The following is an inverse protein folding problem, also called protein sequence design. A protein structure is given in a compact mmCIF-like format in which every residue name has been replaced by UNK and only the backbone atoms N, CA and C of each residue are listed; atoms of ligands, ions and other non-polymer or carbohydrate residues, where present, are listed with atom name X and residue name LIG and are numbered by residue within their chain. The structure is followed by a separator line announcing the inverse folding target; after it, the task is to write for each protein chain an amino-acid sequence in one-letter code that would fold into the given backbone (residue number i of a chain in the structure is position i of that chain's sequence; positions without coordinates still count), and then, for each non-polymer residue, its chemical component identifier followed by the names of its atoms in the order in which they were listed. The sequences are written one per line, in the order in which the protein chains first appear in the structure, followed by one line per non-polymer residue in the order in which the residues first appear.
data_IF_205050454405
#
_entry.id   IF_205050454405
#
_cell.length_a   1.000
_cell.length_b   1.000
_cell.length_c   1.000
_cell.angle_alpha   90.00
_cell.angle_beta   90.00
_cell.angle_gamma   90.00
#
_symmetry.space_group_name_H-M   'P 1'
#
loop_
_entity.id
_entity.type
_entity.pdbx_description
1 polymer ?
#
# COMPACT_ATOMS: atom_id res chain seq x y z
N UNK A 1 3.45 7.04 -13.16
CA UNK A 1 4.16 6.65 -14.21
C UNK A 1 5.93 7.09 -13.81
N UNK A 2 6.01 8.17 -13.75
CA UNK A 2 7.06 8.90 -13.37
C UNK A 2 7.80 7.82 -12.04
N UNK A 3 6.73 7.82 -11.08
CA UNK A 3 6.82 7.14 -9.56
C UNK A 3 7.21 6.04 -9.78
N UNK A 4 6.85 4.98 -10.67
CA UNK A 4 7.15 3.75 -10.85
C UNK A 4 8.39 3.60 -11.48
N UNK A 5 8.98 3.79 -12.91
CA UNK A 5 9.73 4.25 -13.52
C UNK A 5 11.11 4.82 -12.15
N UNK A 6 11.29 5.71 -11.89
CA UNK A 6 12.26 5.80 -10.75
C UNK A 6 12.22 5.12 -9.45
N UNK A 7 11.82 4.17 -9.42
CA UNK A 7 11.74 3.18 -8.29
C UNK A 7 11.85 1.63 -9.43
N UNK A 8 11.20 1.14 -10.51
CA UNK A 8 11.87 0.39 -11.16
C UNK A 8 13.16 0.60 -12.09
N UNK A 9 13.38 1.34 -12.75
CA UNK A 9 15.10 1.88 -13.24
C UNK A 9 16.08 0.98 -12.64
N UNK A 10 16.01 1.68 -11.26
CA UNK A 10 17.11 1.25 -10.53
C UNK A 10 17.15 -0.42 -9.85
N UNK A 11 15.43 -0.55 -10.06
CA UNK A 11 15.29 -2.32 -9.29
C UNK A 11 16.02 -3.17 -10.69
N UNK A 12 15.98 -3.17 -11.88
CA UNK A 12 17.00 -3.46 -12.55
C UNK A 12 18.96 -3.67 -12.38
N UNK A 13 19.22 -2.35 -11.55
CA UNK A 13 20.65 -3.03 -11.06
C UNK A 13 20.35 -3.68 -9.90
N UNK A 14 19.70 -3.16 -8.95
CA UNK A 14 19.26 -3.92 -7.95
C UNK A 14 19.19 -5.58 -8.14
N UNK A 15 18.87 -5.89 -9.16
CA UNK A 15 18.67 -7.36 -9.32
C UNK A 15 20.21 -8.25 -9.64
N UNK A 16 20.93 -7.30 -10.98
CA UNK A 16 21.94 -7.57 -11.32
C UNK A 16 23.22 -7.89 -10.41
N UNK A 17 22.99 -7.04 -9.34
CA UNK A 17 24.25 -6.62 -8.22
C UNK A 17 23.37 -8.17 -7.07
N UNK A 18 22.86 -8.75 -6.86
CA UNK A 18 22.25 -9.38 -6.00
C UNK A 18 22.92 -11.36 -7.16
N UNK A 19 23.02 -11.32 -8.14
CA UNK A 19 23.74 -12.49 -8.79
C UNK A 19 24.87 -12.54 -8.53
N UNK A 20 25.90 -11.21 -8.63
CA UNK A 20 27.71 -11.47 -8.20
C UNK A 20 27.79 -11.34 -6.85
N UNK A 21 26.78 -11.18 -5.94
CA UNK A 21 27.15 -11.50 -4.42
C UNK A 21 26.82 -12.87 -3.86
N UNK A 22 25.93 -13.62 -4.29
CA UNK A 22 25.16 -14.47 -4.25
C UNK A 22 26.22 -16.11 -4.11
N UNK A 23 27.54 -15.97 -4.60
CA UNK A 23 28.28 -16.93 -4.45
C UNK A 23 29.13 -17.19 -2.92
N UNK A 24 28.75 -15.39 -1.88
CA UNK A 24 29.75 -15.91 -0.87
C UNK A 24 28.72 -15.24 0.50
N UNK A 25 27.72 -15.04 0.41
CA UNK A 25 26.86 -14.64 1.40
C UNK A 25 25.94 -15.52 1.89
N UNK A 26 25.64 -15.30 3.15
CA UNK A 26 25.04 -16.25 4.45
C UNK A 26 23.36 -15.99 3.92
N UNK A 27 22.69 -16.93 4.49
CA UNK A 27 21.17 -16.67 4.09
C UNK A 27 20.61 -15.51 4.67
N UNK A 28 21.14 -14.74 5.60
CA UNK A 28 20.68 -13.64 6.25
C UNK A 28 21.02 -12.42 5.67
N UNK A 29 21.57 -12.66 4.38
CA UNK A 29 21.89 -11.13 3.13
C UNK A 29 20.97 -11.48 2.46
N UNK A 30 20.32 -12.70 1.48
CA UNK A 30 19.63 -12.48 0.44
C UNK A 30 18.63 -11.88 0.78
N UNK A 31 17.73 -11.79 1.98
CA UNK A 31 16.75 -10.44 2.27
C UNK A 31 17.57 -9.42 2.08
N UNK A 32 18.71 -9.02 1.57
CA UNK A 32 19.37 -7.57 1.67
C UNK A 32 19.48 -7.24 0.26
N UNK A 33 18.07 -6.10 -0.41
CA UNK A 33 17.91 -5.83 -1.55
C UNK A 33 16.67 -5.98 -2.40
N UNK A 34 16.62 -5.86 -3.91
CA UNK A 34 15.38 -6.55 -4.15
C UNK A 34 13.72 -7.34 -3.80
N UNK A 35 14.19 -8.47 -3.28
CA UNK A 35 13.52 -9.15 -2.53
C UNK A 35 12.91 -8.54 -1.61
N UNK A 36 13.70 -7.85 -1.08
CA UNK A 36 12.74 -7.16 0.07
C UNK A 36 11.74 -5.67 0.00
N UNK A 37 12.58 -5.11 -0.81
CA UNK A 37 11.29 -4.05 -1.79
C UNK A 37 10.30 -4.77 -2.47
N UNK A 38 10.74 -5.89 -3.08
CA UNK A 38 9.13 -6.76 -3.58
C UNK A 38 7.99 -7.47 -2.67
N UNK A 39 9.25 -7.89 -1.36
CA UNK A 39 8.17 -8.06 -0.14
C UNK A 39 7.19 -7.17 0.04
N UNK A 40 7.94 -6.05 0.90
CA UNK A 40 7.13 -4.57 0.66
C UNK A 40 6.09 -4.23 0.27
N UNK A 41 6.41 -4.00 -0.96
CA UNK A 41 5.70 -3.52 -1.92
C UNK A 41 4.44 -4.68 -2.59
N UNK A 42 4.61 -6.13 -2.57
CA UNK A 42 3.73 -7.01 -2.48
C UNK A 42 2.84 -7.24 -0.74
N UNK A 43 3.10 -6.17 0.34
CA UNK A 43 3.00 -6.39 1.57
C UNK A 43 2.43 -8.32 1.58
N UNK A 44 3.69 -8.96 1.81
CA UNK A 44 3.61 -10.28 1.86
C UNK A 44 4.40 -10.27 3.94
N UNK A 45 4.32 -11.68 4.35
CA UNK A 45 4.73 -12.12 5.51
C UNK A 45 6.22 -12.17 5.73
N UNK A 46 7.47 -11.65 6.00
CA UNK A 46 8.40 -11.63 5.87
C UNK A 46 8.92 -13.06 6.49
N UNK A 47 9.66 -13.55 5.56
CA UNK A 47 10.47 -15.17 6.25
C UNK A 47 11.03 -14.84 7.99
N UNK A 48 11.89 -13.57 7.96
CA UNK A 48 12.66 -13.18 9.36
C UNK A 48 11.56 -12.60 10.50
N UNK A 49 10.37 -13.05 10.81
CA UNK A 49 9.37 -12.32 11.13
C UNK A 49 9.95 -11.91 12.83
N UNK A 50 9.76 -10.24 12.78
CA UNK A 50 10.18 -9.61 14.14
C UNK A 50 8.71 -9.52 15.03
N UNK A 51 8.72 -10.19 16.18
CA UNK A 51 7.95 -9.82 16.84
C UNK A 51 7.82 -8.38 17.13
N UNK A 52 6.80 -7.44 17.51
CA UNK A 52 6.66 -6.56 18.17
C UNK A 52 5.83 -6.81 18.77
N UNK A 53 5.72 -5.58 20.20
CA UNK A 53 4.73 -4.95 20.52
C UNK A 53 3.50 -4.74 20.42
N UNK A 54 2.19 -4.96 21.02
CA UNK A 54 0.98 -4.38 20.86
C UNK A 54 0.46 -3.36 21.86
N UNK A 55 0.76 -3.34 22.81
CA UNK A 55 1.19 -2.36 24.16
C UNK A 55 2.01 -1.66 24.60
N UNK A 56 2.45 -0.67 24.99
CA UNK A 56 3.21 0.36 25.78
C UNK A 56 3.36 -0.48 27.34
N UNK A 57 4.68 -0.62 27.31
CA UNK A 57 5.00 -1.43 28.83
C UNK A 57 6.46 -1.63 28.85
N UNK A 58 6.14 -2.31 31.02
CA UNK A 58 7.56 -2.83 30.68
C UNK A 58 8.04 -4.49 30.45
N UNK A 59 9.06 -5.03 29.48
CA UNK A 59 9.29 -6.18 29.34
C UNK A 59 9.31 -7.05 30.58
N UNK A 60 9.11 -8.02 30.34
CA UNK A 60 9.55 -8.80 31.36
C UNK A 60 9.54 -10.80 30.46
N UNK A 61 11.01 -11.05 30.49
CA UNK A 61 11.13 -11.79 29.83
C UNK A 61 11.49 -13.64 30.66
N UNK A 62 10.75 -14.70 30.19
CA UNK A 62 10.94 -15.63 31.13
C UNK A 62 11.33 -16.79 30.12
N UNK A 63 12.61 -17.36 30.94
CA UNK A 63 13.38 -18.23 30.32
C UNK A 63 13.01 -19.61 30.71
N UNK A 64 12.11 -19.87 29.85
CA UNK A 64 11.30 -21.38 30.20
C UNK A 64 11.63 -23.12 29.23
N UNK A 65 10.73 -23.92 29.11
CA UNK A 65 11.25 -24.76 27.69
C UNK A 65 10.54 -23.71 26.54
N UNK A 66 9.65 -22.69 26.67
CA UNK A 66 9.83 -22.10 25.78
C UNK A 66 10.01 -19.97 25.96
N UNK A 67 11.01 -19.52 25.15
CA UNK A 67 11.31 -18.32 25.45
C UNK A 67 9.91 -17.28 25.21
N UNK A 68 9.57 -16.75 26.22
CA UNK A 68 8.29 -15.57 26.15
C UNK A 68 8.37 -14.27 26.61
N UNK A 69 8.16 -13.33 26.17
CA UNK A 69 8.33 -12.05 26.75
C UNK A 69 6.80 -11.75 27.06
N UNK A 70 6.25 -11.38 28.36
CA UNK A 70 5.57 -10.61 28.84
C UNK A 70 5.38 -8.59 28.90
N UNK A 71 4.50 -8.38 28.54
CA UNK A 71 4.55 -6.82 28.26
C UNK A 71 3.06 -6.77 29.27
N UNK A 72 3.51 -5.77 30.84
CA UNK A 72 2.78 -5.47 31.43
C UNK A 72 2.51 -3.97 30.96
N UNK A 73 1.65 -3.21 31.05
CA UNK A 73 1.19 -1.69 30.99
C UNK A 73 0.97 -1.74 32.79
N UNK A 74 0.56 0.13 33.06
CA UNK A 74 0.69 0.45 34.08
C UNK A 74 -0.82 0.33 34.71
N UNK A 75 -1.90 -0.34 33.64
CA UNK A 75 -3.04 -0.33 33.75
C UNK A 75 -3.82 -1.48 34.35
N UNK A 76 -2.55 -2.68 34.51
CA UNK A 76 -2.44 -4.16 34.73
C UNK A 76 -2.68 -5.16 33.38
N UNK A 77 -2.93 -4.48 32.49
CA UNK A 77 -3.03 -5.28 31.25
C UNK A 77 -1.50 -5.92 31.41
N UNK A 78 -1.77 -7.25 30.21
CA UNK A 78 -0.30 -7.82 30.44
C UNK A 78 -0.55 -8.91 29.18
N UNK A 79 0.28 -8.84 28.24
CA UNK A 79 0.20 -9.40 26.98
C UNK A 79 1.52 -10.16 26.88
N UNK A 80 1.34 -11.65 26.67
CA UNK A 80 2.38 -12.59 26.11
C UNK A 80 2.40 -12.62 24.71
N UNK A 81 3.98 -12.64 24.46
CA UNK A 81 4.59 -12.95 23.14
C UNK A 81 5.62 -14.06 23.42
N UNK A 82 5.40 -14.96 22.04
CA UNK A 82 5.93 -16.10 22.17
C UNK A 82 7.56 -15.85 21.45
N UNK A 83 8.32 -15.90 21.89
CA UNK A 83 9.80 -16.00 20.62
C UNK A 83 10.04 -17.26 20.59
N UNK A 84 10.35 -17.17 18.88
CA UNK A 84 10.95 -18.47 18.08
C UNK A 84 12.91 -18.47 18.82
N UNK A 85 12.67 -20.15 18.92
CA UNK A 85 14.40 -20.26 19.69
C UNK A 85 15.60 -20.49 19.20
N UNK A 86 15.38 -19.10 18.09
CA UNK A 86 16.23 -19.02 16.92
C UNK A 86 16.49 -17.39 17.11
N UNK A 87 15.81 -16.37 17.50
CA UNK A 87 15.47 -15.53 17.31
C UNK A 87 16.38 -14.19 18.50
N UNK A 88 17.16 -13.83 18.07
CA UNK A 88 18.07 -12.50 18.80
C UNK A 88 16.70 -11.14 19.50
N UNK A 89 17.03 -11.58 20.51
CA UNK A 89 16.41 -10.70 21.49
C UNK A 89 17.00 -8.83 21.31
N UNK A 90 16.21 -8.10 21.09
CA UNK A 90 16.62 -6.46 21.03
C UNK A 90 16.62 -5.23 22.09
N UNK A 91 15.37 -6.47 23.28
CA UNK A 91 15.16 -5.62 24.70
C UNK A 91 15.72 -6.43 25.42
N UNK A 92 15.43 -6.11 26.74
CA UNK A 92 16.15 -6.65 28.10
C UNK A 92 14.94 -6.50 29.21
N UNK A 93 15.28 -7.46 30.09
CA UNK A 93 14.21 -7.63 31.16
C UNK A 93 14.06 -6.29 31.83
N UNK A 94 12.94 -5.80 31.98
CA UNK A 94 12.84 -4.28 32.73
C UNK A 94 13.15 -3.10 31.62
N UNK A 95 13.16 -3.59 30.29
CA UNK A 95 13.14 -2.49 29.45
C UNK A 95 11.57 -1.56 28.94
N UNK A 96 11.12 -0.96 29.34
CA UNK A 96 10.15 0.26 28.35
C UNK A 96 10.13 0.21 27.13
N UNK A 97 9.20 -0.45 26.47
CA UNK A 97 9.16 -0.69 25.00
C UNK A 97 7.47 0.49 24.99
N UNK A 98 7.24 0.56 23.52
CA UNK A 98 6.02 1.51 22.91
C UNK A 98 5.36 0.72 21.72
N UNK A 99 4.05 0.84 22.00
CA UNK A 99 3.20 -0.21 20.79
C UNK A 99 4.07 -0.07 19.34
N UNK A 100 4.36 -1.48 18.92
CA UNK A 100 5.16 -1.40 17.90
C UNK A 100 6.66 -1.50 17.78
N UNK A 101 7.42 -1.27 18.69
CA UNK A 101 8.32 -1.76 18.80
C UNK A 101 8.88 -3.00 18.77
N UNK A 102 10.41 -3.40 18.44
CA UNK A 102 11.13 -4.58 18.04
C UNK A 102 11.26 -5.50 19.43
N UNK A 103 10.53 -6.41 19.70
CA UNK A 103 11.09 -7.11 20.79
C UNK A 103 12.48 -8.13 20.29
N UNK A 104 12.68 -8.63 19.16
CA UNK A 104 13.27 -9.55 18.19
C UNK A 104 13.88 -8.91 16.82
N UNK A 105 15.06 -9.52 16.83
CA UNK A 105 15.55 -8.91 15.53
C UNK A 105 14.99 -9.71 14.10
N UNK A 106 14.61 -8.53 13.45
CA UNK A 106 13.74 -9.73 12.07
C UNK A 106 13.22 -8.43 11.30
N UNK A 107 12.98 -8.74 10.21
CA UNK A 107 11.44 -7.82 9.55
C UNK A 107 9.96 -7.78 10.42
N UNK A 108 9.69 -6.39 10.28
CA UNK A 108 8.40 -6.56 10.86
C UNK A 108 7.41 -6.65 9.25
N UNK A 109 6.28 -7.15 9.97
CA UNK A 109 4.88 -7.18 8.85
C UNK A 109 4.02 -5.82 8.86
N UNK A 110 4.42 -5.70 7.56
CA UNK A 110 3.32 -4.19 7.16
C UNK A 110 1.60 -4.21 7.90
N UNK A 111 1.25 -5.45 7.87
CA UNK A 111 -0.11 -5.14 8.33
C UNK A 111 -0.34 -5.33 9.80
N UNK A 112 0.63 -5.36 10.86
CA UNK A 112 0.74 -5.98 11.66
C UNK A 112 1.15 -3.79 12.43
N UNK A 113 1.73 -3.57 12.12
CA UNK A 113 2.12 -2.03 12.29
C UNK A 113 1.08 -1.56 11.71
N UNK A 114 -0.05 -1.63 11.05
CA UNK A 114 -0.97 -0.74 10.29
C UNK A 114 -2.11 -0.90 11.73
N UNK A 115 -2.00 -2.23 12.32
CA UNK A 115 -3.39 -2.51 13.66
C UNK A 115 -2.58 -2.07 14.58
N UNK A 116 -1.41 -1.61 14.59
CA UNK A 116 -0.72 -1.12 16.25
C UNK A 116 -0.85 0.66 15.94
N UNK A 117 -0.33 1.22 14.86
CA UNK A 117 0.07 2.53 14.68
C UNK A 117 -0.34 2.83 13.47
N UNK A 118 -1.72 2.50 12.94
CA UNK A 118 -2.77 2.73 12.04
C UNK A 118 -2.05 3.38 10.35
N UNK A 119 -2.67 4.01 9.86
CA UNK A 119 -1.85 4.36 8.72
C UNK A 119 -0.75 5.04 8.43
N UNK A 120 -0.74 6.05 9.22
CA UNK A 120 0.42 7.03 8.91
C UNK A 120 1.65 6.15 9.63
N UNK A 121 1.53 5.35 10.26
CA UNK A 121 2.82 4.75 10.83
C UNK A 121 3.34 3.67 10.08
N UNK A 122 2.45 2.76 9.18
CA UNK A 122 2.08 1.66 8.27
C UNK A 122 3.40 2.99 6.90
N UNK A 123 2.97 3.33 6.51
CA UNK A 123 3.12 4.98 5.56
C UNK A 123 4.98 5.15 6.04
N UNK A 124 5.04 5.73 6.96
CA UNK A 124 6.24 5.75 7.74
C UNK A 124 7.41 4.69 7.71
N UNK A 125 7.11 3.49 8.03
CA UNK A 125 7.29 2.55 8.12
C UNK A 125 8.06 1.87 6.97
N UNK A 126 6.91 1.92 5.79
CA UNK A 126 7.32 1.56 4.23
C UNK A 126 8.32 2.12 3.39
N UNK A 127 8.10 3.37 3.92
CA UNK A 127 8.99 4.66 3.17
C UNK A 127 10.51 4.05 3.78
N UNK A 128 10.58 4.54 5.11
CA UNK A 128 12.17 4.15 5.73
C UNK A 128 12.59 2.58 5.12
N UNK A 129 11.71 1.70 5.36
CA UNK A 129 12.21 0.34 5.11
C UNK A 129 12.69 0.29 3.63
N UNK A 130 11.94 0.37 2.15
CA UNK A 130 12.12 0.90 1.38
C UNK A 130 13.45 1.62 0.95
N UNK A 131 13.48 2.65 1.32
CA UNK A 131 14.49 3.97 1.40
C UNK A 131 15.80 3.51 1.71
N UNK A 132 15.95 2.58 2.95
CA UNK A 132 17.14 2.26 3.36
C UNK A 132 17.82 1.42 2.26
N UNK A 133 17.30 0.41 2.06
CA UNK A 133 17.14 -0.58 0.92
C UNK A 133 17.63 0.01 -0.40
N UNK A 134 17.04 0.86 -0.86
CA UNK A 134 17.84 1.98 -2.25
C UNK A 134 19.36 2.57 -1.98
N UNK A 135 19.15 2.89 -0.18
CA UNK A 135 20.21 3.94 0.00
C UNK A 135 21.84 3.01 -0.18
N UNK A 136 21.32 1.41 0.86
CA UNK A 136 22.36 0.98 1.11
C UNK A 136 23.41 0.25 -0.43
N UNK A 137 22.13 0.23 -1.60
CA UNK A 137 22.65 0.08 -2.76
C UNK A 137 23.38 1.45 -3.53
N UNK A 138 23.49 2.09 -2.71
CA UNK A 138 24.10 3.64 -3.21
C UNK A 138 23.02 4.22 -3.90
N UNK A 139 21.44 4.25 -4.53
CA UNK A 139 20.81 4.40 -5.11
C UNK A 139 19.76 5.53 -4.69
N UNK A 140 19.47 7.05 -5.00
CA UNK A 140 18.98 7.97 -3.79
C UNK A 140 17.59 8.06 -4.95
N UNK A 141 16.41 7.67 -4.28
CA UNK A 141 15.68 8.03 -4.85
C UNK A 141 14.29 8.73 -3.59
N UNK A 142 13.96 9.65 -4.75
CA UNK A 142 12.90 10.57 -3.67
C UNK A 142 11.62 10.51 -3.38
N UNK A 143 11.70 10.48 -2.00
CA UNK A 143 10.21 9.97 -1.03
C UNK A 143 8.92 9.89 -1.61
N UNK A 144 8.34 11.26 -2.31
CA UNK A 144 8.06 11.33 -3.13
C UNK A 144 7.06 10.15 -3.95
N UNK A 145 8.10 9.73 -4.76
CA UNK A 145 7.61 8.11 -5.23
C UNK A 145 7.23 7.20 -5.42
N UNK A 146 7.77 7.12 -4.01
CA UNK A 146 7.53 5.51 -2.67
C UNK A 146 6.24 5.97 -2.02
N UNK A 147 6.03 7.29 -1.80
CA UNK A 147 4.83 7.76 -1.25
C UNK A 147 3.61 7.35 -1.53
N UNK A 148 3.59 8.31 -3.51
CA UNK A 148 2.92 7.64 -4.21
C UNK A 148 2.07 6.80 -4.52
N UNK A 149 3.26 5.40 -4.51
CA UNK A 149 2.93 3.90 -4.69
C UNK A 149 2.10 3.09 -3.70
N UNK A 150 3.19 3.66 -2.07
CA UNK A 150 2.57 3.18 -0.67
C UNK A 150 0.68 3.95 -0.12
N UNK A 151 0.54 5.07 -1.19
CA UNK A 151 -1.02 5.62 -1.19
C UNK A 151 -1.93 4.75 -2.28
N UNK A 152 -1.71 3.64 -3.12
CA UNK A 152 -2.21 3.21 -3.47
C UNK A 152 -2.49 1.56 -3.29
N UNK A 153 -1.41 1.36 -2.42
CA UNK A 153 -1.21 0.19 -1.60
C UNK A 153 -2.64 0.22 -0.24
N UNK A 154 -2.58 1.36 0.11
CA UNK A 154 -3.37 1.62 1.08
C UNK A 154 -5.10 1.85 0.60
N UNK A 155 -5.38 2.20 -0.56
CA UNK A 155 -6.37 2.94 -0.97
C UNK A 155 -7.75 2.44 -0.72
N UNK A 156 -7.87 1.14 -0.34
CA UNK A 156 -8.91 0.47 -0.03
C UNK A 156 -9.63 0.17 1.34
N UNK A 157 -10.74 -0.07 1.51
CA UNK A 157 -11.36 -0.23 3.11
C UNK A 157 -11.65 -1.29 2.94
N UNK A 158 -12.01 -2.52 4.07
CA UNK A 158 -13.05 -3.53 4.01
C UNK A 158 -13.78 -3.64 4.73
N UNK A 159 -15.22 -3.36 4.32
CA UNK A 159 -17.08 -3.15 5.23
C UNK A 159 -16.54 -4.19 6.47
N UNK A 160 -16.57 -3.58 7.33
CA UNK A 160 -16.85 -4.64 8.72
C UNK A 160 -18.93 -4.74 8.67
N UNK A 161 -19.26 -3.82 8.56
CA UNK A 161 -20.75 -3.28 9.34
C UNK A 161 -20.75 -2.52 8.06
N UNK A 162 -22.04 -2.97 7.24
CA UNK A 162 -22.64 -2.05 6.56
C UNK A 162 -23.75 -1.00 6.59
N UNK A 163 -24.24 -0.94 7.91
CA UNK A 163 -24.84 -0.33 8.43
C UNK A 163 -26.57 -0.50 7.05
N UNK A 164 -26.80 1.12 7.01
CA UNK A 164 -28.13 1.37 5.98
C UNK A 164 -27.68 1.61 4.65
N UNK A 165 -26.46 1.78 4.36
CA UNK A 165 -25.66 1.49 3.15
C UNK A 165 -25.94 0.96 1.94
N UNK A 166 -25.71 0.98 0.84
CA UNK A 166 -25.74 0.14 -0.04
C UNK A 166 -24.46 -1.22 -0.75
N UNK A 167 -23.57 -0.63 0.45
CA UNK A 167 -22.26 -1.97 0.56
C UNK A 167 -22.43 -3.20 1.30
N UNK A 168 -21.72 -4.18 1.39
CA UNK A 168 -22.41 -5.29 1.43
C UNK A 168 -21.31 -5.81 2.39
N UNK A 169 -20.81 -6.58 4.01
CA UNK A 169 -20.19 -6.62 4.99
C UNK A 169 -19.40 -8.12 3.92
N UNK A 170 -17.79 -7.30 4.14
CA UNK A 170 -16.59 -8.26 3.74
C UNK A 170 -15.95 -7.35 2.46
N UNK A 171 -16.91 -6.46 1.60
CA UNK A 171 -16.84 -5.94 0.70
C UNK A 171 -15.28 -5.07 1.01
N UNK A 172 -14.41 -4.97 0.02
CA UNK A 172 -13.40 -4.18 -0.30
C UNK A 172 -13.96 -3.03 -1.40
N UNK A 173 -14.17 -2.01 -0.63
CA UNK A 173 -14.44 -0.62 -1.81
C UNK A 173 -13.16 0.57 -1.29
N UNK A 174 -13.35 1.41 -2.10
CA UNK A 174 -12.26 2.17 -2.48
C UNK A 174 -12.75 3.33 -0.94
N UNK A 175 -11.81 3.94 -0.51
CA UNK A 175 -11.85 5.06 0.41
C UNK A 175 -12.60 6.13 -0.02
N UNK A 176 -13.21 6.37 -0.84
CA UNK A 176 -13.78 7.90 -1.85
C UNK A 176 -15.19 7.63 -1.45
N UNK A 177 -15.06 6.28 -2.46
CA UNK A 177 -16.47 5.62 -2.10
C UNK A 177 -17.25 5.22 -1.03
N UNK A 178 -16.24 4.67 0.01
CA UNK A 178 -16.86 5.02 1.17
C UNK A 178 -17.21 6.23 1.90
N UNK A 179 -16.41 7.01 1.83
CA UNK A 179 -16.38 8.51 2.41
C UNK A 179 -17.83 9.28 1.82
N UNK A 180 -18.05 8.87 0.20
CA UNK A 180 -19.60 9.48 -0.15
C UNK A 180 -20.68 8.54 0.23
N UNK A 181 -20.88 7.26 0.75
CA UNK A 181 -21.87 6.70 0.91
C UNK A 181 -22.07 6.75 2.11
N UNK A 182 -20.94 7.22 3.27
CA UNK A 182 -21.62 7.67 4.67
C UNK A 182 -21.91 8.42 4.83
N UNK A 183 -21.45 9.85 4.16
CA UNK A 183 -21.86 11.21 3.84
C UNK A 183 -23.25 11.13 3.68
N UNK A 184 -23.94 10.41 2.47
CA UNK A 184 -24.70 10.30 2.18
C UNK A 184 -25.98 9.38 2.88
N UNK A 185 -25.66 8.71 3.70
CA UNK A 185 -26.32 8.00 4.77
C UNK A 185 -26.55 8.85 5.94
N UNK A 186 -25.52 9.59 6.34
CA UNK A 186 -25.79 10.45 7.37
C UNK A 186 -26.82 11.59 7.65
N UNK A 187 -26.78 12.24 6.19
CA UNK A 187 -27.60 13.21 5.00
C UNK A 187 -28.57 12.79 5.87
N UNK A 188 -29.26 11.52 5.60
CA UNK A 188 -30.45 10.78 5.56
C UNK A 188 -30.51 10.42 6.94
N UNK A 189 -29.87 10.55 7.87
CA UNK A 189 -29.95 10.00 8.89
C UNK A 189 -29.91 8.53 9.52
N UNK A 190 -29.20 7.89 8.57
CA UNK A 190 -29.26 6.12 8.22
C UNK A 190 -28.07 6.25 9.17
N UNK A 191 -28.11 4.87 9.36
CA UNK A 191 -26.83 4.23 9.61
C UNK A 191 -25.75 3.93 9.30
N UNK A 192 -24.34 4.99 9.15
CA UNK A 192 -23.36 4.81 8.43
C UNK A 192 -22.82 3.28 8.68
N UNK A 193 -21.73 2.98 8.18
CA UNK A 193 -20.86 1.75 7.54
C UNK A 193 -19.56 2.17 8.23
N UNK A 194 -19.34 0.77 8.66
CA UNK A 194 -17.90 0.88 9.70
C UNK A 194 -16.97 0.06 8.88
N UNK A 195 -15.93 0.59 8.47
CA UNK A 195 -14.82 -0.20 7.93
C UNK A 195 -13.34 -0.07 8.42
N UNK A 196 -12.47 -1.25 8.20
CA UNK A 196 -11.37 -1.08 8.46
C UNK A 196 -9.93 -0.90 6.92
N UNK A 197 -8.97 0.26 7.42
CA UNK A 197 -8.29 0.05 6.36
C UNK A 197 -7.89 -1.82 6.29
N UNK A 198 -7.44 -1.59 4.76
CA UNK A 198 -6.90 -3.10 4.16
C UNK A 198 -5.63 -2.19 3.65
N UNK A 199 -4.48 -2.59 3.65
CA UNK A 199 -3.14 -2.67 2.68
C UNK A 199 -3.29 -3.95 2.04
N UNK A 200 -3.13 -3.53 1.02
CA UNK A 200 -3.14 -4.58 -0.51
C UNK A 200 -1.42 -4.56 -0.93
N UNK A 201 -1.17 -5.75 -1.03
CA UNK A 201 0.10 -5.43 -2.36
C UNK A 201 0.04 -4.94 -3.57
N UNK A 202 1.06 -4.57 -4.04
CA UNK A 202 0.55 -3.50 -5.62
C UNK A 202 0.22 -4.35 -6.64
N UNK A 203 0.26 -5.72 -6.67
CA UNK A 203 -0.30 -6.81 -7.61
C UNK A 203 -2.06 -6.69 -7.08
N UNK A 204 -2.57 -7.02 -5.97
CA UNK A 204 -3.62 -6.91 -5.75
C UNK A 204 -4.30 -5.73 -5.97
N UNK A 205 -3.52 -4.58 -5.83
CA UNK A 205 -4.33 -3.41 -5.76
C UNK A 205 -4.46 -2.94 -7.16
N UNK A 206 -3.49 -3.12 -7.92
CA UNK A 206 -3.80 -3.22 -9.61
C UNK A 206 -5.21 -3.93 -10.34
N UNK A 207 -5.07 -4.78 -9.24
CA UNK A 207 -6.43 -5.85 -10.01
C UNK A 207 -7.59 -5.22 -9.38
N UNK A 208 -8.19 -4.60 -8.28
CA UNK A 208 -8.86 -4.10 -7.70
C UNK A 208 -9.23 -2.61 -8.16
N UNK A 209 -9.37 -2.67 -9.62
CA UNK A 209 -9.47 -1.38 -10.19
C UNK A 209 -10.97 -1.26 -10.93
N UNK A 210 -11.76 -0.20 -10.58
CA UNK A 210 -13.48 -0.09 -10.71
C UNK A 210 -13.52 0.00 -12.33
N UNK A 211 -12.25 0.33 -13.09
CA UNK A 211 -12.70 -0.03 -14.40
C UNK A 211 -12.43 -1.31 -14.71
N UNK A 212 -13.64 -1.80 -15.07
CA UNK A 212 -13.91 -3.33 -15.83
C UNK A 212 -13.01 -3.40 -17.23
N UNK A 213 -12.68 -2.74 -17.98
CA UNK A 213 -11.33 -2.16 -19.42
C UNK A 213 -10.38 -2.83 -18.76
N UNK A 214 -9.65 -2.12 -17.56
CA UNK A 214 -8.30 -2.17 -16.91
C UNK A 214 -8.47 -3.99 -16.36
N UNK A 215 -9.61 -3.89 -15.57
CA UNK A 215 -9.73 -5.61 -14.89
C UNK A 215 -9.16 -6.13 -16.26
N UNK A 216 -10.06 -6.51 -17.21
CA UNK A 216 -10.21 -7.56 -18.10
C UNK A 216 -8.47 -7.44 -19.14
N UNK A 217 -7.84 -6.79 -18.88
CA UNK A 217 -6.28 -6.90 -19.51
C UNK A 217 -5.34 -7.30 -18.50
N UNK A 218 -6.28 -8.06 -17.41
CA UNK A 218 -4.88 -8.46 -16.39
C UNK A 218 -5.57 -9.43 -15.55
N UNK A 219 -7.20 -9.52 -15.52
CA UNK A 219 -8.01 -10.72 -14.99
C UNK A 219 -8.45 -12.01 -16.22
N UNK A 220 -9.03 -13.00 -15.89
CA UNK A 220 -9.79 -13.40 -16.68
C UNK A 220 -11.03 -12.75 -17.55
N UNK A 221 -10.85 -12.35 -18.60
CA UNK A 221 -11.28 -11.42 -19.56
C UNK A 221 -12.82 -12.16 -19.98
N UNK A 222 -13.23 -13.15 -19.94
CA UNK A 222 -14.73 -13.65 -20.00
C UNK A 222 -15.96 -13.87 -18.79
N UNK A 223 -15.21 -13.72 -17.51
CA UNK A 223 -15.35 -13.61 -16.60
C UNK A 223 -15.96 -12.06 -16.37
N UNK A 224 -14.55 -11.21 -16.35
CA UNK A 224 -14.90 -9.73 -15.86
C UNK A 224 -16.01 -9.01 -16.46
N UNK A 225 -16.02 -9.46 -17.97
CA UNK A 225 -16.81 -8.71 -18.86
C UNK A 225 -18.60 -9.22 -18.51
N UNK A 226 -18.53 -10.49 -18.41
CA UNK A 226 -19.79 -11.30 -17.83
C UNK A 226 -20.45 -10.21 -16.73
N UNK A 227 -19.49 -10.19 -15.74
CA UNK A 227 -19.80 -9.59 -14.76
C UNK A 227 -20.15 -8.20 -14.67
N UNK A 228 -19.79 -7.15 -15.74
CA UNK A 228 -19.78 -5.95 -16.21
C UNK A 228 -21.07 -6.00 -16.97
N UNK A 229 -21.36 -6.73 -17.96
CA UNK A 229 -22.68 -7.06 -18.58
C UNK A 229 -23.72 -7.38 -17.63
N UNK A 230 -24.03 -8.19 -16.61
CA UNK A 230 -24.99 -8.76 -15.26
C UNK A 230 -25.30 -7.38 -15.14
N UNK A 231 -24.42 -6.40 -14.31
CA UNK A 231 -24.41 -5.47 -13.14
C UNK A 231 -24.57 -4.07 -14.36
N UNK A 232 -24.58 -4.11 -15.96
CA UNK A 232 -24.78 -2.75 -16.76
C UNK A 232 -23.46 -1.96 -16.35
N UNK A 233 -22.48 -2.45 -15.91
CA UNK A 233 -21.69 -1.34 -15.26
C UNK A 233 -20.98 -0.41 -16.50
N UNK A 234 -20.85 0.71 -15.94
CA UNK A 234 -20.28 1.79 -17.05
C UNK A 234 -19.01 2.27 -16.45
N UNK A 235 -17.95 2.41 -17.35
CA UNK A 235 -16.14 2.64 -17.43
C UNK A 235 -16.19 3.92 -17.08
N UNK A 236 -15.65 4.56 -16.34
CA UNK A 236 -15.73 5.91 -16.57
C UNK A 236 -14.60 6.69 -16.89
N UNK A 237 -13.23 5.54 -17.37
CA UNK A 237 -12.58 6.64 -18.31
C UNK A 237 -11.50 7.38 -17.83
N UNK A 238 -11.49 7.14 -16.45
CA UNK A 238 -10.52 8.06 -15.92
C UNK A 238 -9.08 7.41 -15.77
N UNK A 239 -8.80 5.59 -16.19
CA UNK A 239 -7.63 5.63 -16.09
C UNK A 239 -6.92 5.83 -17.09
N UNK A 240 -5.28 5.39 -17.34
CA UNK A 240 -4.49 5.66 -18.93
C UNK A 240 -4.84 4.75 -19.28
N UNK A 241 -5.27 2.96 -18.82
CA UNK A 241 -5.31 2.34 -19.28
C UNK A 241 -6.41 1.85 -20.42
N UNK A 242 -7.50 1.97 -19.71
CA UNK A 242 -8.66 2.34 -20.49
C UNK A 242 -8.96 3.27 -21.51
N UNK A 243 -8.14 4.68 -21.76
CA UNK A 243 -8.28 5.32 -22.67
C UNK A 243 -6.89 4.92 -23.68
N UNK A 244 -6.39 3.89 -23.25
CA UNK A 244 -5.28 3.67 -24.63
C UNK A 244 -5.98 2.38 -25.31
N UNK A 245 -6.40 1.33 -24.05
CA UNK A 245 -7.21 0.36 -25.14
C UNK A 245 -8.41 0.66 -26.16
N UNK A 246 -8.91 1.59 -25.68
CA UNK A 246 -10.38 2.45 -26.55
C UNK A 246 -9.59 3.25 -28.06
N UNK A 247 -8.06 3.56 -27.88
CA UNK A 247 -7.26 4.62 -28.72
C UNK A 247 -8.07 5.99 -28.62
N UNK A 248 -8.52 6.51 -27.14
CA UNK A 248 -8.82 7.65 -26.90
C UNK A 248 -7.78 8.49 -26.30
N UNK A 249 -7.14 9.88 -26.23
CA UNK A 249 -6.29 10.78 -25.35
C UNK A 249 -5.98 10.19 -24.21
N UNK A 250 -5.39 10.09 -23.45
CA UNK A 250 -5.35 9.87 -22.08
C UNK A 250 -5.39 11.34 -21.76
N UNK A 251 -6.36 11.16 -19.85
CA UNK A 251 -6.29 12.33 -18.73
C UNK A 251 -5.32 12.26 -18.51
N UNK A 252 -3.88 12.49 -18.78
CA UNK A 252 -2.66 13.11 -18.21
C UNK A 252 -2.42 14.24 -19.43
N UNK A 253 -1.51 15.58 -18.71
CA UNK A 253 -0.76 16.23 -19.30
C UNK A 253 -1.76 17.16 -20.31
N UNK A 254 -1.86 17.30 -21.61
CA UNK A 254 -2.24 17.93 -22.43
C UNK A 254 -4.03 17.76 -22.82
N UNK A 255 -3.98 16.09 -22.75
CA UNK A 255 -4.99 15.19 -22.57
C UNK A 255 -6.18 15.71 -21.56
N UNK A 256 -6.43 16.32 -20.61
CA UNK A 256 -6.97 16.58 -19.67
C UNK A 256 -7.86 17.28 -20.13
N UNK A 257 -9.32 17.42 -20.09
CA UNK A 257 -10.59 18.30 -20.09
C UNK A 257 -10.10 19.60 -20.09
N UNK A 258 -9.52 20.27 -19.28
CA UNK A 258 -9.43 21.79 -19.19
C UNK A 258 -8.22 22.25 -19.75
N UNK A 259 -7.45 21.57 -20.38
CA UNK A 259 -6.80 22.35 -21.88
C UNK A 259 -7.20 21.62 -22.85
N UNK A 260 -7.99 20.93 -23.39
CA UNK A 260 -8.60 20.56 -24.66
C UNK A 260 -9.60 21.05 -24.97
N UNK A 261 -10.26 22.06 -23.92
CA UNK A 261 -11.75 22.80 -24.40
C UNK A 261 -11.11 24.19 -24.25
N UNK A 262 -10.03 24.66 -24.25
CA UNK A 262 -9.49 26.23 -24.15
C UNK A 262 -9.96 27.04 -25.78
N UNK A 263 -10.49 27.88 -25.75
CA UNK A 263 -10.74 28.73 -26.27
C UNK A 263 -9.25 30.26 -26.50
N UNK A 264 -9.28 30.05 -27.71
CA UNK A 264 -8.21 30.93 -27.79
C UNK A 264 -8.54 32.23 -28.68
N UNK A 265 -8.40 33.52 -27.48
CA UNK A 265 -8.72 34.81 -28.06
C UNK A 265 -7.51 35.60 -28.83
N UNK A 266 -8.04 36.25 -29.75
CA UNK A 266 -6.94 37.23 -30.19
C UNK A 266 -7.00 38.47 -29.53
N UNK A 267 -5.50 39.26 -29.40
CA UNK A 267 -5.39 39.98 -28.47
C UNK A 267 -6.16 41.09 -29.75
N UNK A 268 -7.19 42.22 -29.28
CA UNK A 268 -7.77 43.21 -30.30
C UNK A 268 -6.82 43.47 -31.81
N UNK A 269 -7.45 42.69 -32.88
CA UNK A 269 -7.86 43.63 -33.94
C UNK A 269 -6.71 43.21 -35.08
N UNK A 270 -6.33 42.31 -34.91
CA UNK A 270 -5.34 41.64 -35.59
C UNK A 270 -6.15 40.91 -36.86
N UNK A 271 -7.03 41.33 -37.92
CA UNK A 271 -7.50 40.72 -38.44
C UNK A 271 -6.69 39.64 -38.91
N UNK A 272 -7.88 38.48 -39.66
CA UNK A 272 -7.28 36.84 -39.68
C UNK A 272 -6.90 37.11 -41.52
N UNK A 273 -5.82 38.07 -41.75
CA UNK A 273 -5.66 37.42 -43.21
C UNK A 273 -5.11 36.17 -43.31
N UNK A 274 -5.95 35.21 -42.91
CA UNK A 274 -5.31 33.73 -43.87
C UNK A 274 -6.09 33.80 -45.06
N UNK A 275 -4.81 34.37 -45.98
CA UNK A 275 -5.63 34.16 -47.63
C UNK A 275 -5.44 32.90 -47.60
N UNK A 276 -6.33 32.15 -48.74
CA UNK A 276 -6.58 30.83 -49.51
C UNK A 276 -5.59 29.24 -49.01
#
# INVERSE_FOLDING_TARGET
IIAAQAIGEPGTQLTMRTFHTGGVASADDITQGLPRVVEIFEARKPKGLAVISEINGVVSLTEGKKREATISNEDGETVKYLIPFGSKLRVRDGDAVEAGDELTDGSINPNDILKIKGVKGVQAYMLKEVQSVYRLQGVEISDKHIEVIIRQMLRKVQVEDAGDTSMLPGELVDIFHFENENEKAVLAGLQPAIAKRKLLGITKAALATDSFLSAASFQETTRVLTEAAIKGKVDPLVGLKENVIIGKLIPAGIGLRRYRNVEVEPINGASSTAEQ
#
